data_IF_136438686150
#
_entry.id   IF_136438686150
#
_cell.length_a   1.000
_cell.length_b   1.000
_cell.length_c   1.000
_cell.angle_alpha   90.00
_cell.angle_beta   90.00
_cell.angle_gamma   90.00
#
_symmetry.space_group_name_H-M   'P 1'
#
loop_
_entity.id
_entity.type
_entity.pdbx_description
1 polymer ?
#
# COMPACT_ATOMS: atom_id res chain seq x y z
N UNK A 1 10.28 -27.41 65.07
CA UNK A 1 10.37 -26.33 63.65
C UNK A 1 9.84 -27.16 62.96
N UNK A 2 8.78 -26.22 62.47
CA UNK A 2 8.12 -26.51 60.39
C UNK A 2 7.68 -25.78 60.24
N UNK A 3 8.57 -25.21 59.11
CA UNK A 3 8.36 -24.36 58.01
C UNK A 3 8.55 -25.11 56.69
N UNK A 4 6.54 -24.74 56.33
CA UNK A 4 6.46 -24.89 54.63
C UNK A 4 5.46 -24.29 54.75
N UNK A 5 4.95 -23.55 54.49
CA UNK A 5 4.42 -22.51 53.56
C UNK A 5 4.31 -21.69 52.40
N UNK A 6 5.39 -22.39 51.05
CA UNK A 6 5.62 -21.64 49.94
C UNK A 6 4.61 -21.08 49.17
N UNK A 7 4.34 -19.91 49.65
CA UNK A 7 3.25 -19.18 48.20
C UNK A 7 4.29 -18.76 47.13
N UNK A 8 4.59 -19.31 46.13
CA UNK A 8 5.06 -18.85 44.92
C UNK A 8 3.95 -18.42 44.25
N UNK A 9 4.36 -17.07 44.22
CA UNK A 9 3.42 -16.17 43.41
C UNK A 9 3.52 -16.32 42.39
N UNK A 10 2.66 -16.99 41.47
CA UNK A 10 2.69 -17.04 40.15
C UNK A 10 2.38 -15.97 39.35
N UNK A 11 3.30 -15.38 38.92
CA UNK A 11 2.38 -14.28 37.70
C UNK A 11 1.74 -14.35 36.66
N UNK A 12 0.24 -14.07 36.60
CA UNK A 12 -0.21 -14.75 35.47
C UNK A 12 0.11 -13.59 34.51
N UNK A 13 0.80 -14.31 33.45
CA UNK A 13 1.33 -12.92 32.18
C UNK A 13 -0.09 -13.52 31.10
N UNK A 14 -0.90 -12.42 31.03
CA UNK A 14 -1.95 -12.42 29.37
C UNK A 14 -0.80 -11.89 27.88
N UNK A 15 -0.35 -12.92 27.48
CA UNK A 15 0.09 -12.36 25.90
C UNK A 15 -1.19 -11.78 25.17
N UNK A 16 -1.40 -10.61 24.63
CA UNK A 16 -2.51 -9.97 23.80
C UNK A 16 -1.62 -9.77 22.50
N UNK A 17 -0.24 -10.55 22.13
CA UNK A 17 0.84 -10.25 20.66
C UNK A 17 0.08 -10.67 19.39
N UNK A 18 -1.36 -11.53 19.94
CA UNK A 18 -1.03 -12.03 18.28
C UNK A 18 -3.13 -11.20 17.96
N UNK A 19 -3.63 -10.65 18.98
CA UNK A 19 -4.84 -10.04 18.74
C UNK A 19 -4.98 -8.73 17.50
N UNK A 20 -5.17 -9.37 16.56
CA UNK A 20 -5.97 -7.91 15.15
C UNK A 20 -7.00 -7.56 15.91
N UNK A 21 -7.30 -6.89 16.58
CA UNK A 21 -8.56 -5.39 16.86
C UNK A 21 -8.37 -4.74 16.84
N UNK A 22 -9.36 -4.19 15.61
CA UNK A 22 -9.87 -2.63 15.37
C UNK A 22 -11.04 -2.34 16.62
N UNK A 23 -11.02 -3.07 17.91
CA UNK A 23 -12.26 -2.46 18.57
C UNK A 23 -11.31 -2.44 20.07
N UNK A 24 -11.75 -1.42 20.97
CA UNK A 24 -11.78 -1.69 22.82
C UNK A 24 -11.88 -3.07 22.74
N UNK A 25 -10.72 -3.73 23.43
CA UNK A 25 -10.53 -5.18 24.29
C UNK A 25 -11.31 -4.59 25.52
N UNK A 26 -12.50 -5.14 26.11
CA UNK A 26 -12.88 -5.40 27.31
C UNK A 26 -12.64 -6.96 27.85
N UNK A 27 -11.91 -6.75 28.58
CA UNK A 27 -11.44 -8.05 29.60
C UNK A 27 -12.20 -8.37 30.61
N UNK A 28 -12.99 -8.74 30.74
CA UNK A 28 -13.86 -9.16 31.77
C UNK A 28 -13.14 -10.02 32.77
N UNK A 29 -12.98 -9.22 34.07
CA UNK A 29 -12.14 -9.98 35.35
C UNK A 29 -13.03 -10.24 36.78
N UNK A 30 -14.58 -10.30 36.15
CA UNK A 30 -15.52 -10.06 36.96
C UNK A 30 -15.73 -11.50 37.97
N UNK A 31 -14.82 -12.45 37.51
CA UNK A 31 -14.88 -14.15 38.73
C UNK A 31 -13.03 -14.67 38.94
N UNK A 32 -12.29 -13.23 39.10
CA UNK A 32 -11.43 -13.26 39.70
C UNK A 32 -10.81 -12.66 41.08
N UNK A 33 -10.94 -13.46 41.90
CA UNK A 33 -10.52 -13.19 43.44
C UNK A 33 -8.78 -12.61 43.52
N UNK A 34 -8.50 -11.54 43.29
CA UNK A 34 -7.48 -11.22 42.56
C UNK A 34 -7.47 -10.09 44.00
N UNK A 35 -6.53 -10.16 44.70
CA UNK A 35 -5.91 -9.51 45.53
C UNK A 35 -4.29 -8.45 45.33
N UNK A 36 -4.27 -8.42 43.87
CA UNK A 36 -3.11 -8.39 43.69
C UNK A 36 -3.27 -7.24 42.12
N UNK A 37 -1.98 -6.14 42.18
CA UNK A 37 -1.99 -5.30 41.11
C UNK A 37 -1.68 -5.53 39.84
N UNK A 38 -3.00 -5.63 38.63
CA UNK A 38 -2.63 -6.10 37.51
C UNK A 38 -1.68 -4.80 36.64
N UNK A 39 -0.29 -4.90 36.05
CA UNK A 39 0.01 -4.83 35.19
C UNK A 39 0.36 -4.73 33.66
N UNK A 40 -0.48 -3.81 33.01
CA UNK A 40 -0.27 -3.74 31.60
C UNK A 40 0.22 -2.97 31.03
N UNK A 41 1.74 -3.56 30.01
CA UNK A 41 2.88 -3.54 29.30
C UNK A 41 2.44 -2.62 28.11
N UNK A 42 1.95 -1.39 28.12
CA UNK A 42 1.48 -0.96 26.83
C UNK A 42 3.07 -0.70 25.58
N UNK A 43 4.26 -1.06 26.33
CA UNK A 43 5.38 0.27 26.03
C UNK A 43 5.82 -0.36 24.88
N UNK A 44 5.52 -1.66 24.03
CA UNK A 44 6.19 -2.55 23.20
C UNK A 44 4.99 -1.91 21.80
N UNK A 45 3.67 -1.17 21.96
CA UNK A 45 2.76 -0.87 21.39
C UNK A 45 3.49 0.36 20.65
N UNK A 46 3.66 1.35 21.80
CA UNK A 46 4.20 2.69 21.53
C UNK A 46 5.41 2.23 21.11
N UNK A 47 6.28 1.76 21.23
CA UNK A 47 7.88 1.74 20.41
C UNK A 47 7.34 1.28 18.92
N UNK A 48 6.65 0.33 18.51
CA UNK A 48 6.20 -0.45 17.08
C UNK A 48 6.15 1.09 16.33
N UNK A 49 4.84 2.09 17.09
CA UNK A 49 4.34 3.15 16.47
C UNK A 49 5.44 4.06 16.35
N UNK A 50 6.18 4.55 17.15
CA UNK A 50 7.58 5.56 16.91
C UNK A 50 8.14 5.12 15.81
N UNK A 51 8.38 3.79 15.42
CA UNK A 51 9.47 3.26 14.72
C UNK A 51 8.51 3.43 13.25
N UNK A 52 7.64 3.28 13.36
CA UNK A 52 6.77 3.29 12.42
C UNK A 52 6.81 5.29 11.66
N UNK A 53 6.52 5.85 12.45
CA UNK A 53 6.61 7.02 12.36
C UNK A 53 7.68 7.51 11.83
N UNK A 54 9.03 7.56 12.18
CA UNK A 54 10.50 7.34 11.99
C UNK A 54 10.66 7.00 10.63
N UNK A 55 10.36 6.12 10.18
CA UNK A 55 10.74 5.50 9.25
C UNK A 55 9.97 6.32 7.74
N UNK A 56 8.56 6.71 8.13
CA UNK A 56 7.86 7.34 7.06
C UNK A 56 8.09 8.86 7.14
N UNK A 57 9.22 9.43 7.84
CA UNK A 57 9.60 10.44 8.16
C UNK A 57 10.52 10.25 7.23
N UNK A 58 12.35 9.53 8.09
CA UNK A 58 13.17 9.34 6.73
C UNK A 58 12.65 8.99 5.38
N UNK A 59 12.11 8.28 4.69
CA UNK A 59 11.30 7.78 3.12
C UNK A 59 10.59 9.47 2.81
N UNK A 60 10.04 10.19 3.38
CA UNK A 60 9.60 11.82 2.77
C UNK A 60 10.54 12.35 2.64
N UNK A 61 11.82 12.46 3.94
CA UNK A 61 12.79 13.19 3.47
C UNK A 61 13.89 13.23 2.88
N UNK A 62 14.33 11.76 2.81
CA UNK A 62 14.64 11.32 1.25
C UNK A 62 14.42 11.07 -0.04
N UNK A 63 12.65 11.46 -0.49
CA UNK A 63 11.80 11.88 -1.52
C UNK A 63 11.77 13.24 -2.12
N UNK A 64 12.03 14.10 -0.54
CA UNK A 64 11.90 15.84 -1.14
C UNK A 64 13.68 16.03 -1.21
N UNK A 65 14.93 16.02 -1.01
CA UNK A 65 16.40 15.67 -1.09
C UNK A 65 16.30 15.18 -2.69
N UNK A 66 15.84 13.68 -2.87
CA UNK A 66 15.68 13.58 -4.41
C UNK A 66 14.92 14.49 -5.63
N UNK A 67 14.05 15.36 -4.64
CA UNK A 67 13.27 16.36 -5.96
C UNK A 67 14.00 17.07 -6.04
N UNK A 68 14.41 17.79 -4.84
CA UNK A 68 15.61 18.93 -5.02
C UNK A 68 16.85 18.72 -5.98
N UNK A 69 17.78 17.88 -5.65
CA UNK A 69 19.09 17.06 -5.99
C UNK A 69 18.07 17.39 -8.23
N UNK A 70 17.04 16.79 -8.35
CA UNK A 70 16.95 16.41 -9.57
C UNK A 70 15.98 17.64 -10.27
N UNK A 71 16.01 18.76 -9.41
CA UNK A 71 16.08 20.02 -10.03
C UNK A 71 17.22 20.96 -10.53
N UNK A 72 18.10 20.43 -9.45
CA UNK A 72 19.03 21.59 -9.11
C UNK A 72 20.02 20.54 -10.66
N UNK A 73 20.02 19.62 -11.04
CA UNK A 73 20.67 19.08 -12.06
C UNK A 73 20.04 19.17 -13.33
N UNK A 74 18.94 19.82 -13.26
CA UNK A 74 18.27 20.23 -14.66
C UNK A 74 17.98 21.82 -15.20
N UNK A 75 18.09 22.55 -13.83
CA UNK A 75 18.05 23.61 -14.05
C UNK A 75 19.15 25.07 -13.57
N UNK A 76 19.65 25.87 -13.48
CA UNK A 76 20.30 26.65 -12.97
C UNK A 76 19.83 27.13 -11.16
N UNK A 77 18.87 26.48 -10.67
CA UNK A 77 18.41 26.76 -9.28
C UNK A 77 19.83 26.49 -8.70
N UNK A 78 19.96 27.13 -7.49
CA UNK A 78 20.58 26.87 -6.01
C UNK A 78 19.63 25.46 -5.43
N UNK A 79 20.33 25.10 -4.31
CA UNK A 79 19.46 24.03 -3.33
C UNK A 79 18.21 24.74 -3.01
N UNK A 80 18.86 26.02 -2.36
CA UNK A 80 17.28 26.76 -1.58
C UNK A 80 16.63 27.02 -2.06
N UNK A 81 17.09 27.94 -3.31
CA UNK A 81 15.57 28.05 -4.43
C UNK A 81 14.40 27.19 -4.31
N UNK A 82 15.73 26.07 -5.34
CA UNK A 82 14.59 24.16 -5.87
C UNK A 82 13.81 24.01 -4.67
N UNK A 83 14.48 24.05 -3.17
CA UNK A 83 13.68 24.01 -2.23
C UNK A 83 12.10 24.74 -1.70
N UNK A 84 12.14 26.02 -1.86
CA UNK A 84 11.54 27.27 -1.71
C UNK A 84 9.99 26.89 -2.87
N UNK A 85 10.72 26.71 -4.26
CA UNK A 85 10.17 26.47 -5.02
C UNK A 85 8.97 25.29 -4.94
N UNK A 86 9.75 24.30 -4.66
CA UNK A 86 9.24 22.73 -4.30
C UNK A 86 8.10 22.80 -3.32
N UNK A 87 8.71 23.67 -1.97
CA UNK A 87 7.33 24.20 -0.84
C UNK A 87 6.56 24.81 -1.22
N UNK A 88 6.84 25.87 -2.56
CA UNK A 88 5.28 26.73 -2.92
C UNK A 88 4.35 25.55 -3.91
N UNK A 89 4.80 24.33 -4.30
CA UNK A 89 4.43 23.63 -5.24
C UNK A 89 3.90 22.29 -4.82
N UNK A 90 3.50 21.93 -3.11
CA UNK A 90 3.46 21.21 -2.62
C UNK A 90 4.39 19.27 -3.17
N UNK A 91 5.92 20.34 -3.26
CA UNK A 91 6.36 19.08 -3.95
C UNK A 91 6.20 18.55 -5.20
N UNK A 92 5.46 19.33 -5.95
CA UNK A 92 4.93 19.03 -7.56
C UNK A 92 6.95 19.09 -8.02
N UNK A 93 7.68 18.59 -8.71
CA UNK A 93 8.71 18.98 -9.49
C UNK A 93 8.37 19.51 -10.86
N UNK A 94 7.19 18.58 -11.06
CA UNK A 94 7.26 18.82 -13.16
C UNK A 94 6.60 20.48 -13.02
N UNK A 95 5.93 21.17 -12.12
CA UNK A 95 5.39 22.30 -12.21
C UNK A 95 6.97 23.16 -12.14
N UNK A 96 7.18 23.34 -10.78
CA UNK A 96 9.02 23.71 -11.35
C UNK A 96 8.96 23.63 -12.31
N UNK A 97 9.53 22.50 -12.84
CA UNK A 97 10.34 22.44 -14.14
C UNK A 97 9.72 23.18 -15.45
N UNK A 98 8.68 22.82 -15.47
CA UNK A 98 7.49 23.67 -16.36
C UNK A 98 8.14 24.89 -16.39
N UNK A 99 7.21 25.47 -15.19
CA UNK A 99 7.86 26.99 -15.04
C UNK A 99 8.94 27.50 -15.36
N UNK A 100 10.33 26.38 -15.15
CA UNK A 100 11.57 27.15 -14.97
C UNK A 100 11.80 27.21 -17.04
N UNK A 101 11.30 26.00 -18.08
CA UNK A 101 11.46 25.41 -19.16
C UNK A 101 10.43 26.89 -19.70
N UNK A 102 9.27 27.51 -19.06
CA UNK A 102 8.39 28.27 -19.57
C UNK A 102 7.33 26.99 -20.73
N UNK A 103 7.73 26.14 -20.40
CA UNK A 103 6.59 24.80 -21.12
C UNK A 103 4.86 25.03 -20.20
N UNK A 104 4.09 26.06 -20.89
CA UNK A 104 3.12 26.13 -20.70
C UNK A 104 2.12 24.98 -20.59
N UNK A 105 1.53 24.54 -19.86
CA UNK A 105 0.96 23.29 -19.59
C UNK A 105 0.25 22.91 -21.13
N UNK A 106 0.13 22.30 -21.88
CA UNK A 106 -1.18 21.47 -22.87
C UNK A 106 -2.67 21.85 -22.12
N UNK A 107 -3.39 22.66 -22.32
CA UNK A 107 -4.48 22.71 -22.17
C UNK A 107 -5.53 21.39 -22.47
N UNK A 108 -5.93 20.38 -21.96
CA UNK A 108 -6.25 19.46 -21.92
C UNK A 108 -7.60 19.91 -22.75
N UNK A 109 -7.57 19.72 -24.19
CA UNK A 109 -8.39 19.71 -25.24
C UNK A 109 -9.63 18.99 -24.25
N UNK A 110 -10.98 19.85 -23.95
CA UNK A 110 -11.93 19.06 -24.05
C UNK A 110 -12.84 18.28 -24.95
N UNK A 111 -12.76 16.95 -24.92
CA UNK A 111 -13.06 16.36 -26.17
C UNK A 111 -14.99 16.81 -26.32
N UNK A 112 -15.29 17.10 -27.76
CA UNK A 112 -16.62 17.12 -27.66
C UNK A 112 -16.90 15.97 -27.28
N UNK A 113 -18.57 16.63 -26.87
CA UNK A 113 -19.45 15.00 -26.71
C UNK A 113 -19.42 13.78 -28.02
N UNK A 114 -19.30 14.27 -29.30
CA UNK A 114 -19.20 13.23 -30.21
C UNK A 114 -17.79 12.39 -29.89
N UNK A 115 -16.88 13.17 -29.62
CA UNK A 115 -15.35 12.55 -29.61
C UNK A 115 -15.06 11.62 -28.05
N UNK A 116 -15.84 11.89 -27.39
CA UNK A 116 -16.55 10.85 -26.60
C UNK A 116 -16.96 9.69 -26.51
N UNK A 117 -18.02 9.98 -27.22
CA UNK A 117 -18.81 8.80 -27.65
C UNK A 117 -18.49 7.62 -28.50
N UNK A 118 -17.53 8.21 -29.38
CA UNK A 118 -16.61 7.74 -30.77
C UNK A 118 -15.46 6.98 -29.82
N UNK A 119 -14.95 7.62 -28.66
CA UNK A 119 -14.08 6.85 -28.19
C UNK A 119 -14.84 5.76 -26.55
N UNK A 120 -15.90 6.13 -26.37
CA UNK A 120 -16.28 4.88 -25.76
C UNK A 120 -16.86 3.62 -26.75
N UNK A 121 -17.38 4.08 -28.26
CA UNK A 121 -17.60 2.85 -28.60
C UNK A 121 -16.26 2.14 -29.09
N UNK A 122 -15.40 2.88 -29.48
CA UNK A 122 -14.01 2.01 -29.54
C UNK A 122 -13.74 1.17 -28.37
N UNK A 123 -14.04 2.03 -27.26
CA UNK A 123 -13.08 1.01 -26.20
C UNK A 123 -14.13 0.13 -25.68
N UNK A 124 -15.51 0.01 -26.04
CA UNK A 124 -16.28 -1.21 -26.08
C UNK A 124 -15.86 -2.44 -27.09
N UNK A 125 -15.92 -1.33 -28.34
CA UNK A 125 -15.52 -2.43 -29.43
C UNK A 125 -14.22 -3.31 -28.98
N UNK A 126 -13.02 -2.61 -28.60
CA UNK A 126 -11.50 -3.44 -28.51
C UNK A 126 -11.90 -4.29 -27.56
N UNK A 127 -12.61 -3.71 -26.08
CA UNK A 127 -12.74 -5.02 -25.52
C UNK A 127 -13.64 -5.62 -25.66
N UNK A 128 -14.94 -6.21 -25.83
CA UNK A 128 -15.84 -7.14 -26.94
C UNK A 128 -14.50 -8.19 -27.75
N UNK A 129 -13.74 -7.15 -28.68
CA UNK A 129 -12.61 -8.33 -29.88
C UNK A 129 -12.24 -8.64 -28.88
N UNK A 130 -10.96 -7.97 -27.84
CA UNK A 130 -10.02 -9.09 -27.23
C UNK A 130 -10.57 -9.58 -25.93
N UNK A 131 -11.86 -10.22 -25.70
CA UNK A 131 -12.86 -10.97 -24.65
C UNK A 131 -13.14 -12.41 -25.80
N UNK A 132 -13.66 -12.08 -26.79
CA UNK A 132 -13.54 -12.91 -28.34
C UNK A 132 -12.38 -13.65 -28.56
N UNK A 133 -11.66 -12.82 -28.90
CA UNK A 133 -9.98 -13.98 -29.04
C UNK A 133 -9.46 -14.55 -27.81
N UNK A 134 -10.09 -14.00 -26.21
CA UNK A 134 -9.24 -14.97 -25.55
C UNK A 134 -10.45 -16.08 -25.56
N UNK A 135 -11.75 -16.25 -25.27
CA UNK A 135 -12.93 -16.86 -25.30
C UNK A 135 -12.21 -18.24 -26.56
N UNK A 136 -11.97 -17.78 -27.83
CA UNK A 136 -11.97 -18.82 -28.67
C UNK A 136 -9.82 -19.04 -28.94
N UNK A 137 -9.08 -18.98 -27.93
CA UNK A 137 -7.95 -19.14 -27.93
C UNK A 137 -8.16 -20.50 -26.83
N UNK A 138 -8.82 -20.09 -26.08
CA UNK A 138 -9.29 -20.79 -24.43
C UNK A 138 -9.95 -22.18 -25.32
N UNK A 139 -11.34 -22.25 -25.93
CA UNK A 139 -11.57 -22.62 -26.26
C UNK A 139 -11.06 -24.04 -27.72
N UNK A 140 -10.15 -23.67 -27.93
CA UNK A 140 -9.19 -24.15 -29.26
C UNK A 140 -8.05 -25.00 -28.56
N UNK A 141 -7.85 -24.74 -27.19
CA UNK A 141 -6.93 -25.35 -26.17
C UNK A 141 -7.50 -26.48 -25.31
N UNK A 142 -8.93 -26.42 -25.24
CA UNK A 142 -9.20 -27.27 -24.72
C UNK A 142 -9.98 -28.06 -25.57
N UNK A 143 -10.25 -28.01 -26.90
CA UNK A 143 -10.08 -29.02 -27.93
C UNK A 143 -8.86 -30.02 -28.07
N UNK A 144 -7.16 -29.38 -27.97
CA UNK A 144 -6.41 -29.90 -28.44
C UNK A 144 -6.32 -31.02 -27.43
N UNK A 145 -6.37 -30.48 -26.03
CA UNK A 145 -6.14 -31.31 -25.29
C UNK A 145 -7.06 -33.02 -25.26
N UNK A 146 -8.34 -32.19 -25.45
CA UNK A 146 -9.71 -33.52 -25.18
C UNK A 146 -8.70 -34.47 -26.37
N UNK A 147 -8.25 -33.77 -27.76
CA UNK A 147 -8.04 -34.76 -28.66
C UNK A 147 -6.67 -35.19 -28.42
N UNK A 148 -5.77 -34.53 -27.44
CA UNK A 148 -4.87 -35.51 -27.16
C UNK A 148 -4.91 -36.55 -25.89
N UNK A 149 -6.17 -36.19 -25.17
CA UNK A 149 -6.61 -37.29 -23.96
C UNK A 149 -7.41 -38.64 -24.90
N UNK A 150 -8.13 -38.43 -25.57
CA UNK A 150 -9.08 -39.50 -26.93
C UNK A 150 -7.73 -40.37 -27.34
N UNK A 151 -6.60 -39.64 -28.04
CA UNK A 151 -5.16 -40.47 -28.52
C UNK A 151 -4.40 -41.16 -27.67
N UNK A 152 -4.48 -40.30 -26.68
CA UNK A 152 -3.92 -41.81 -25.57
C UNK A 152 -4.25 -43.02 -24.99
N UNK A 153 -6.06 -42.32 -24.91
CA UNK A 153 -6.61 -44.00 -24.70
C UNK A 153 -6.56 -44.99 -25.51
N UNK A 154 -6.28 -44.76 -27.01
CA UNK A 154 -6.62 -45.68 -28.06
C UNK A 154 -5.39 -46.47 -28.13
N UNK A 155 -4.52 -45.68 -27.60
CA UNK A 155 -2.99 -46.31 -27.95
C UNK A 155 -2.84 -46.97 -26.77
N UNK A 156 -3.65 -47.45 -25.73
CA UNK A 156 -3.09 -48.25 -24.61
C UNK A 156 -4.07 -49.90 -25.11
#
# INVERSE_FOLDING_TARGET
MDLSNSNVSENVIIDLSNSNVSENVIIDLSNSNVSENVIIDLSANEIRKQKYIEQKEQYINRIKIESVNMICRQTDYTEEEAREKLEKNNYNYKIVLNEYFGIKESHVIEKTTNQQIYGEIRNLMDDGARKFRKEKEQAEAYEKYMEKAKFNENVK
#
